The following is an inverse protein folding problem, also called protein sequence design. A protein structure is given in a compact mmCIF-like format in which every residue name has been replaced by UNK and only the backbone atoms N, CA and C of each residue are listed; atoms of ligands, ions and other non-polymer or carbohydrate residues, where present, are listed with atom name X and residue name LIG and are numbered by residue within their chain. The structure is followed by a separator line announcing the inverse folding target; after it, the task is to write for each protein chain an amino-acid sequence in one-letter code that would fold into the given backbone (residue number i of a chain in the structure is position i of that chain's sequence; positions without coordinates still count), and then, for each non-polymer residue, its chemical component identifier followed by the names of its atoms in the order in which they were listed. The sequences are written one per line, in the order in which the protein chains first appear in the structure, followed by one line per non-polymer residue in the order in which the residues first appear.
data_IF_695096564840
#
_entry.id   IF_695096564840
#
_cell.length_a   1.000
_cell.length_b   1.000
_cell.length_c   1.000
_cell.angle_alpha   90.00
_cell.angle_beta   90.00
_cell.angle_gamma   90.00
#
_symmetry.space_group_name_H-M   'P 1'
#
loop_
_entity.id
_entity.type
_entity.pdbx_description
1 polymer ?
#
# COMPACT_ATOMS: atom_id res chain seq x y z
N UNK A 1 -18.92 -10.38 -23.15
CA UNK A 1 -17.63 -9.13 -22.70
C UNK A 1 -17.76 -8.58 -21.44
N UNK A 2 -16.74 -8.37 -20.69
CA UNK A 2 -17.08 -7.73 -19.26
C UNK A 2 -17.29 -6.00 -19.52
N UNK A 3 -18.00 -5.40 -18.64
CA UNK A 3 -18.49 -3.86 -18.52
C UNK A 3 -17.63 -3.41 -17.59
N UNK A 4 -17.12 -1.77 -17.58
CA UNK A 4 -16.61 -1.47 -16.61
C UNK A 4 -17.54 -0.95 -15.17
N UNK A 5 -19.13 -1.55 -15.40
CA UNK A 5 -19.72 -1.45 -14.16
C UNK A 5 -20.57 -2.77 -13.77
N UNK A 6 -19.76 -3.97 -13.99
CA UNK A 6 -20.16 -4.94 -13.96
C UNK A 6 -19.47 -5.30 -12.54
N UNK A 7 -19.90 -6.09 -11.22
CA UNK A 7 -19.15 -6.35 -10.55
C UNK A 7 -18.08 -7.92 -10.18
N UNK A 8 -16.71 -7.48 -9.93
CA UNK A 8 -15.67 -7.57 -10.17
C UNK A 8 -15.23 -8.59 -8.46
N UNK A 9 -15.52 -7.65 -7.47
CA UNK A 9 -15.36 -8.11 -6.63
C UNK A 9 -15.82 -8.23 -5.52
N UNK A 10 -15.74 -8.65 -4.41
CA UNK A 10 -17.19 -8.77 -3.25
C UNK A 10 -16.13 -8.94 -1.87
N UNK A 11 -16.44 -7.64 -1.31
CA UNK A 11 -15.35 -7.52 -0.29
C UNK A 11 -16.18 -7.73 1.08
N UNK A 12 -15.90 -8.32 2.33
CA UNK A 12 -16.90 -8.48 3.07
C UNK A 12 -16.25 -7.62 4.39
N UNK A 13 -16.53 -6.93 4.95
CA UNK A 13 -16.61 -5.91 6.22
C UNK A 13 -17.17 -6.39 7.62
N UNK A 14 -16.28 -6.02 8.68
CA UNK A 14 -17.22 -6.94 9.65
C UNK A 14 -18.42 -6.04 10.44
N UNK A 15 -19.13 -5.14 9.48
CA UNK A 15 -19.62 -4.72 9.79
C UNK A 15 -20.48 -4.24 11.39
N UNK A 16 -21.08 -2.25 11.80
CA UNK A 16 -21.35 -2.09 12.49
C UNK A 16 -22.15 -2.57 13.62
N UNK A 17 -23.09 -3.70 12.43
CA UNK A 17 -24.76 -4.08 13.50
C UNK A 17 -24.48 -5.61 13.57
N UNK A 18 -23.02 -6.17 13.50
CA UNK A 18 -23.38 -7.86 13.79
C UNK A 18 -23.04 -8.50 12.64
N UNK A 19 -23.44 -8.26 11.28
CA UNK A 19 -23.69 -9.39 10.54
C UNK A 19 -22.54 -8.82 9.70
N UNK A 20 -21.40 -9.30 8.87
CA UNK A 20 -20.24 -8.64 7.90
C UNK A 20 -21.52 -8.25 6.72
N UNK A 21 -21.08 -7.58 5.99
CA UNK A 21 -21.53 -6.98 4.69
C UNK A 21 -21.00 -7.25 3.77
N UNK A 22 -20.88 -7.80 2.74
CA UNK A 22 -20.69 -7.93 1.27
C UNK A 22 -20.72 -6.65 0.19
N UNK A 23 -19.11 -5.91 0.47
CA UNK A 23 -19.16 -4.59 -0.35
C UNK A 23 -18.95 -5.46 -1.81
N UNK A 24 -20.20 -4.76 -2.76
CA UNK A 24 -19.77 -5.07 -4.42
C UNK A 24 -19.08 -4.01 -4.87
N UNK A 25 -17.69 -3.96 -5.36
CA UNK A 25 -17.45 -3.46 -6.08
C UNK A 25 -16.66 -3.57 -7.48
N UNK A 26 -17.24 -2.56 -8.60
CA UNK A 26 -17.04 -2.53 -9.89
C UNK A 26 -15.40 -2.73 -10.44
N UNK A 27 -15.45 -3.24 -11.97
CA UNK A 27 -14.20 -2.97 -12.56
C UNK A 27 -13.43 -1.37 -12.42
N UNK A 28 -14.82 -0.49 -12.50
CA UNK A 28 -14.26 1.15 -12.36
C UNK A 28 -14.38 1.37 -11.63
N UNK A 29 -14.80 1.19 -10.21
CA UNK A 29 -14.18 1.12 -8.74
C UNK A 29 -12.56 1.04 -8.80
N UNK A 30 -12.51 -0.20 -8.69
CA UNK A 30 -11.41 -0.65 -8.88
C UNK A 30 -10.15 -0.20 -9.30
N UNK A 31 -10.12 -0.42 -10.49
CA UNK A 31 -9.36 0.79 -11.80
C UNK A 31 -8.94 1.88 -11.77
N UNK A 32 -9.95 2.68 -11.56
CA UNK A 32 -9.99 3.92 -10.98
C UNK A 32 -9.34 4.34 -10.05
N UNK A 33 -9.63 4.00 -8.68
CA UNK A 33 -9.24 4.25 -8.03
C UNK A 33 -7.49 3.62 -7.58
N UNK A 34 -7.30 2.66 -8.13
CA UNK A 34 -5.94 1.92 -8.30
C UNK A 34 -4.93 3.23 -9.42
N UNK A 35 -5.75 3.57 -10.65
CA UNK A 35 -4.91 4.84 -11.05
C UNK A 35 -4.69 5.69 -10.43
N UNK A 36 -5.68 6.81 -9.84
CA UNK A 36 -5.51 7.72 -8.92
C UNK A 36 -4.63 7.54 -7.98
N UNK A 37 -4.51 6.52 -7.00
CA UNK A 37 -3.72 6.17 -6.58
C UNK A 37 -2.32 5.86 -6.82
N UNK A 38 -2.04 5.34 -8.14
CA UNK A 38 -0.91 5.40 -8.62
C UNK A 38 -0.02 6.81 -9.25
N UNK A 39 -1.07 7.34 -9.97
CA UNK A 39 -0.61 8.61 -10.08
C UNK A 39 -0.03 9.45 -9.28
N UNK A 40 -1.21 9.39 -7.80
CA UNK A 40 -0.33 10.01 -6.47
C UNK A 40 1.03 9.86 -6.09
N UNK A 41 0.81 8.97 -5.97
CA UNK A 41 2.38 8.32 -5.77
C UNK A 41 3.73 8.42 -6.65
N UNK A 42 3.15 8.53 -7.76
CA UNK A 42 3.96 9.16 -8.96
C UNK A 42 4.54 7.88 -9.29
N UNK A 43 3.82 6.72 -9.63
CA UNK A 43 4.30 5.29 -10.37
C UNK A 43 4.19 5.29 -11.54
N UNK A 44 5.35 4.38 -11.81
CA UNK A 44 6.12 4.29 -13.11
C UNK A 44 6.57 2.93 -13.60
N UNK A 45 6.78 2.31 -14.33
CA UNK A 45 7.42 1.18 -15.19
C UNK A 45 9.06 1.04 -14.19
N UNK A 46 9.51 1.81 -13.52
CA UNK A 46 10.38 1.53 -13.16
C UNK A 46 10.25 1.18 -11.63
N UNK A 47 9.09 1.22 -10.89
CA UNK A 47 8.97 0.86 -9.70
C UNK A 47 8.86 -0.54 -9.50
N UNK A 48 9.15 -1.28 -8.12
CA UNK A 48 9.33 -2.04 -7.75
C UNK A 48 8.43 -2.41 -6.37
N UNK A 49 7.33 -2.56 -6.20
CA UNK A 49 6.24 -2.34 -5.09
C UNK A 49 6.59 -4.53 -4.64
N UNK A 50 7.03 -3.92 -3.14
CA UNK A 50 6.62 -4.96 -2.37
C UNK A 50 5.42 -5.00 -1.86
N UNK A 51 4.43 -6.12 -1.91
CA UNK A 51 2.62 -6.25 -1.45
C UNK A 51 3.14 -6.99 -0.02
N UNK A 52 2.93 -6.42 0.93
CA UNK A 52 3.47 -7.08 2.16
C UNK A 52 1.97 -7.05 2.92
N UNK A 53 1.26 -6.44 2.52
CA UNK A 53 -0.29 -6.28 3.24
C UNK A 53 -1.45 -7.51 2.46
N UNK A 54 -2.45 -7.61 2.94
CA UNK A 54 -3.35 -9.02 2.28
C UNK A 54 -3.81 -8.46 0.87
N UNK A 55 -3.37 -9.79 0.05
CA UNK A 55 -4.48 -9.12 -1.39
C UNK A 55 -5.40 -9.25 -0.98
N UNK A 56 -6.58 -10.41 -0.01
CA UNK A 56 -7.73 -10.11 -0.03
C UNK A 56 -8.45 -9.36 0.73
N UNK A 57 -7.32 -7.73 1.25
CA UNK A 57 -8.24 -6.41 1.57
C UNK A 57 -8.03 -5.20 0.56
N UNK A 58 -8.83 -4.64 0.73
CA UNK A 58 -8.64 -3.65 -0.52
C UNK A 58 -7.22 -3.09 -0.64
N UNK A 59 -6.73 -2.74 0.91
CA UNK A 59 -5.33 -2.13 0.66
C UNK A 59 -4.44 -2.86 0.04
N UNK A 60 -4.25 -4.07 0.21
CA UNK A 60 -3.36 -4.85 -0.79
C UNK A 60 -3.77 -4.88 -2.35
N UNK A 61 -5.13 -5.13 -2.37
CA UNK A 61 -5.83 -5.42 -3.82
C UNK A 61 -5.58 -4.01 -5.14
N UNK A 62 -5.87 -2.68 -4.21
CA UNK A 62 -6.36 -1.87 -4.91
C UNK A 62 -5.01 -0.72 -4.72
N UNK A 63 -4.91 -0.98 -3.39
CA UNK A 63 -4.17 0.53 -3.22
C UNK A 63 -2.47 -0.11 -3.29
N UNK A 64 -1.99 -1.59 -3.64
CA UNK A 64 -0.70 -1.77 -3.83
C UNK A 64 -0.64 -2.29 -5.50
N UNK A 65 -1.77 -4.03 -5.35
CA UNK A 65 -1.78 -4.56 -6.46
C UNK A 65 -1.95 -3.54 -8.31
N UNK A 66 -3.22 -2.82 -7.67
CA UNK A 66 -4.02 -2.60 -9.01
C UNK A 66 -3.08 -1.36 -9.18
N UNK A 67 -2.85 -0.14 -8.24
CA UNK A 67 -1.96 1.12 -8.54
C UNK A 67 -0.70 0.46 -9.26
N UNK A 68 0.02 -0.56 -8.98
CA UNK A 68 1.32 -0.94 -9.16
C UNK A 68 0.74 -1.31 -11.15
N UNK A 69 -0.15 -2.05 -11.29
CA UNK A 69 -0.17 -2.56 -12.33
C UNK A 69 -1.09 -1.61 -13.61
N UNK A 70 -1.78 -0.79 -13.63
CA UNK A 70 -1.88 0.64 -13.97
C UNK A 70 -0.64 1.70 -14.36
N UNK A 71 0.16 1.22 -13.81
CA UNK A 71 1.61 1.87 -13.87
C UNK A 71 2.77 1.24 -14.77
N UNK A 72 2.03 -0.03 -14.76
CA UNK A 72 3.34 -0.96 -15.48
C UNK A 72 4.14 -1.67 -14.97
N UNK A 73 4.78 -1.23 -14.07
CA UNK A 73 6.14 -1.83 -12.88
C UNK A 73 5.84 -2.82 -11.66
N UNK A 74 6.59 -3.42 -11.66
CA UNK A 74 6.53 -4.86 -11.51
C UNK A 74 5.96 -4.80 -9.54
N UNK A 75 5.15 -5.70 -9.46
CA UNK A 75 4.92 -6.72 -8.21
C UNK A 75 5.96 -7.56 -7.61
N UNK A 76 5.97 -6.91 -6.33
CA UNK A 76 6.75 -8.40 -5.81
C UNK A 76 6.08 -8.84 -4.50
N UNK A 77 4.76 -9.96 -4.61
CA UNK A 77 4.69 -10.25 -3.48
C UNK A 77 4.56 -10.84 -2.61
N UNK A 78 4.35 -10.72 -1.33
CA UNK A 78 4.90 -11.95 -0.26
C UNK A 78 3.55 -12.79 0.64
N UNK A 79 4.02 -13.68 0.63
CA UNK A 79 2.93 -14.44 1.46
C UNK A 79 2.16 -14.24 2.37
N UNK A 80 3.01 -13.60 3.11
CA UNK A 80 2.46 -12.57 4.44
C UNK A 80 3.55 -11.74 4.83
N UNK A 81 3.23 -11.12 6.03
CA UNK A 81 3.91 -9.79 6.42
C UNK A 81 4.84 -10.48 7.78
N UNK A 82 6.20 -10.48 7.17
CA UNK A 82 7.08 -11.13 8.38
C UNK A 82 8.01 -9.95 8.36
N UNK A 83 8.52 -8.94 9.68
CA UNK A 83 9.67 -7.95 9.62
C UNK A 83 10.77 -8.63 8.83
N UNK A 84 11.31 -10.01 8.86
CA UNK A 84 12.36 -10.17 8.00
C UNK A 84 12.71 -10.59 7.00
N UNK A 85 11.62 -11.41 6.27
CA UNK A 85 11.17 -11.50 5.11
C UNK A 85 11.01 -10.06 3.88
N UNK A 86 10.15 -9.13 5.28
CA UNK A 86 10.07 -7.58 4.39
C UNK A 86 11.33 -7.04 4.18
N UNK A 87 12.31 -6.87 5.41
CA UNK A 87 13.79 -6.27 5.22
C UNK A 87 14.79 -7.00 4.29
N UNK A 88 14.53 -8.33 3.98
CA UNK A 88 15.35 -9.02 2.88
C UNK A 88 14.45 -8.92 1.75
N UNK A 89 13.61 -8.91 1.04
CA UNK A 89 12.93 -8.15 0.52
C UNK A 89 12.94 -7.27 -0.34
N UNK A 90 13.15 -6.00 0.61
CA UNK A 90 13.83 -4.53 -0.10
C UNK A 90 15.15 -4.61 -0.56
N UNK A 91 16.20 -6.05 0.25
CA UNK A 91 17.56 -5.97 -0.98
C UNK A 91 17.58 -6.20 -1.62
N UNK A 92 16.78 -7.60 -1.61
CA UNK A 92 17.01 -8.88 -2.87
C UNK A 92 16.36 -8.35 -4.02
N UNK A 93 14.66 -7.61 -3.74
CA UNK A 93 14.21 -7.19 -4.99
C UNK A 93 14.65 -5.57 -5.59
N UNK A 94 15.36 -4.84 -4.60
CA UNK A 94 15.54 -3.53 -4.64
C UNK A 94 14.39 -2.69 -5.07
N UNK A 95 13.18 -3.12 -3.74
CA UNK A 95 12.34 -2.03 -3.79
C UNK A 95 12.04 -1.07 -3.94
N UNK A 96 11.39 -0.15 -4.29
CA UNK A 96 11.40 1.55 -4.36
C UNK A 96 9.98 1.60 -3.68
N UNK A 97 9.17 0.94 -3.70
CA UNK A 97 8.01 1.43 -2.59
C UNK A 97 7.16 0.17 -1.93
N UNK A 98 6.41 0.46 -0.67
CA UNK A 98 5.85 -0.32 -0.50
C UNK A 98 4.19 0.27 0.47
N UNK A 99 3.67 -0.17 1.15
CA UNK A 99 2.81 0.05 1.41
C UNK A 99 2.33 -0.73 2.76
N UNK A 100 2.07 -0.44 3.49
CA UNK A 100 2.04 -1.00 5.21
C UNK A 100 0.76 0.08 6.18
N UNK A 101 0.58 -0.79 7.55
CA UNK A 101 0.01 -0.21 8.49
C UNK A 101 0.72 -0.17 9.52
N UNK A 102 0.86 1.14 10.88
CA UNK A 102 1.60 1.53 11.09
C UNK A 102 2.46 0.54 12.15
N UNK A 103 1.92 -0.47 12.29
CA UNK A 103 2.26 -1.77 13.06
C UNK A 103 3.65 -2.41 12.54
N UNK A 104 3.12 -2.04 11.28
CA UNK A 104 4.39 -3.41 10.26
C UNK A 104 5.77 -2.16 10.10
N UNK A 105 5.41 -0.72 10.02
CA UNK A 105 6.72 0.12 10.14
C UNK A 105 7.16 -0.22 11.62
N UNK A 106 6.80 -0.05 12.79
CA UNK A 106 7.01 -0.40 13.69
C UNK A 106 7.89 -1.60 14.17
N UNK A 107 7.04 -3.02 13.97
CA UNK A 107 8.04 -4.54 13.65
C UNK A 107 9.25 -4.39 12.94
N UNK A 108 9.08 -3.31 11.67
CA UNK A 108 10.52 -3.56 10.61
C UNK A 108 11.70 -2.71 12.04
N UNK A 109 11.22 -1.90 12.10
CA UNK A 109 12.07 -0.45 13.05
C UNK A 109 12.43 -1.37 13.80
N UNK A 110 12.21 -2.24 15.00
CA UNK A 110 12.73 -2.92 15.77
C UNK A 110 13.54 -4.32 15.32
N UNK A 111 13.03 -4.55 14.29
CA UNK A 111 13.86 -5.77 13.61
C UNK A 111 15.64 -5.62 13.31
N UNK A 112 16.48 -6.45 14.24
CA UNK A 112 17.73 -7.12 14.19
C UNK A 112 18.57 -6.70 12.92
N UNK A 113 17.63 -7.05 11.53
CA UNK A 113 18.20 -6.63 10.18
C UNK A 113 17.95 -5.15 9.86
N UNK A 114 17.39 -4.39 10.58
CA UNK A 114 16.87 -3.24 10.08
C UNK A 114 18.04 -2.26 9.47
N UNK A 115 19.10 -2.52 10.54
CA UNK A 115 20.48 -1.50 10.52
C UNK A 115 21.40 -2.18 8.96
N UNK A 116 21.38 -3.49 8.66
CA UNK A 116 21.82 -3.91 7.48
C UNK A 116 21.22 -3.80 6.29
N UNK A 117 19.59 -3.60 5.82
CA UNK A 117 18.90 -3.60 5.08
C UNK A 117 19.42 -1.88 4.29
N UNK A 118 19.85 -2.22 3.14
CA UNK A 118 20.11 -1.21 1.80
C UNK A 118 18.86 -0.78 1.60
N UNK A 119 18.00 0.38 2.17
CA UNK A 119 17.28 1.27 1.67
C UNK A 119 17.17 2.21 0.29
N UNK A 120 18.47 2.29 0.15
CA UNK A 120 18.36 3.21 -0.86
C UNK A 120 17.49 3.57 -2.40
N UNK A 121 16.72 2.33 -2.59
CA UNK A 121 15.99 2.30 -3.66
C UNK A 121 15.04 2.85 -3.52
N UNK A 122 14.32 2.60 -2.02
CA UNK A 122 13.09 3.33 -1.65
C UNK A 122 13.19 4.87 -1.65
N UNK A 123 11.91 5.01 -2.52
CA UNK A 123 11.60 6.34 -2.18
C UNK A 123 9.83 6.63 -1.63
N UNK A 124 8.90 5.61 -2.20
CA UNK A 124 7.64 6.00 -1.55
C UNK A 124 6.62 5.13 -1.24
N UNK A 125 5.75 4.83 -0.51
CA UNK A 125 4.93 4.42 0.38
C UNK A 125 3.87 4.73 0.90
N UNK A 126 2.74 4.71 0.70
CA UNK A 126 1.58 4.62 2.02
C UNK A 126 1.49 3.72 3.13
N UNK A 127 1.45 5.08 4.60
CA UNK A 127 0.95 4.64 5.46
C UNK A 127 -0.55 4.43 5.94
N UNK A 128 -1.18 3.85 6.03
CA UNK A 128 -2.30 3.89 6.36
C UNK A 128 -3.33 2.78 6.90
N UNK A 129 -4.27 2.55 7.23
CA UNK A 129 -5.38 1.79 7.86
C UNK A 129 -5.93 1.67 8.90
N UNK A 130 -4.72 3.00 9.94
CA UNK A 130 -5.22 3.18 11.28
C UNK A 130 -4.67 4.90 11.73
N UNK A 131 -4.51 5.37 12.70
CA UNK A 131 -4.25 6.31 12.60
C UNK A 131 -2.54 6.51 12.52
N UNK A 132 -1.77 7.72 11.27
CA UNK A 132 -0.57 7.40 11.21
C UNK A 132 0.12 8.43 12.14
N UNK A 133 0.68 8.09 13.16
CA UNK A 133 1.75 8.93 13.86
C UNK A 133 2.37 9.82 12.67
N UNK A 134 2.58 11.51 13.21
CA UNK A 134 3.59 12.12 12.13
C UNK A 134 4.95 11.38 12.47
N UNK A 135 5.55 11.53 13.60
CA UNK A 135 6.98 10.92 14.12
C UNK A 135 7.23 9.80 13.47
N UNK A 136 6.27 8.87 13.36
CA UNK A 136 6.24 7.53 12.79
C UNK A 136 6.65 7.76 10.98
N UNK A 137 5.80 8.56 10.46
CA UNK A 137 6.11 8.94 9.09
C UNK A 137 7.59 9.47 9.05
N UNK A 138 7.74 10.84 9.48
CA UNK A 138 8.96 11.22 9.49
C UNK A 138 10.02 10.40 9.41
N UNK A 139 10.18 9.38 10.53
CA UNK A 139 11.25 8.12 10.93
C UNK A 139 11.04 7.45 9.69
N UNK A 140 10.14 6.87 9.12
CA UNK A 140 9.87 6.07 7.54
C UNK A 140 10.55 7.11 6.32
N UNK A 141 10.15 8.04 6.23
CA UNK A 141 10.83 9.13 5.60
C UNK A 141 12.38 9.35 5.48
N UNK A 142 13.08 9.39 6.98
CA UNK A 142 14.42 9.37 7.28
C UNK A 142 15.60 8.04 7.29
N UNK A 143 14.96 7.25 7.69
CA UNK A 143 15.30 5.75 8.48
C UNK A 143 15.18 4.79 7.29
N UNK A 144 14.07 4.83 6.29
CA UNK A 144 13.88 3.98 5.53
C UNK A 144 14.27 4.58 3.89
N UNK A 145 14.22 5.86 3.90
CA UNK A 145 14.29 6.47 3.01
C UNK A 145 13.52 6.68 1.91
N UNK A 146 12.03 6.33 2.00
CA UNK A 146 11.16 6.92 2.34
C UNK A 146 10.38 8.21 2.09
N UNK A 147 10.89 9.28 1.41
CA UNK A 147 11.07 10.45 0.82
C UNK A 147 9.45 10.84 0.65
N UNK A 148 8.72 10.21 -0.23
CA UNK A 148 7.66 10.48 -0.47
C UNK A 148 6.81 9.43 0.08
N UNK A 149 6.74 9.31 1.11
CA UNK A 149 5.88 8.54 2.31
C UNK A 149 4.47 9.42 1.98
N UNK A 150 3.08 8.60 1.72
CA UNK A 150 2.17 8.87 1.73
C UNK A 150 0.99 8.73 3.20
N UNK A 151 0.14 9.41 3.51
CA UNK A 151 -1.42 8.98 4.49
C UNK A 151 -2.28 8.46 3.66
N UNK A 152 -3.11 8.00 3.77
CA UNK A 152 -4.17 7.72 2.80
C UNK A 152 -5.26 7.67 3.81
N UNK A 153 -6.52 7.84 3.90
CA UNK A 153 -7.43 7.58 4.17
C UNK A 153 -8.67 6.89 3.77
N UNK A 154 -9.53 5.98 4.07
CA UNK A 154 -10.00 4.87 3.22
C UNK A 154 -11.34 3.63 4.02
N UNK A 155 -11.96 3.37 3.20
CA UNK A 155 -13.04 2.09 3.94
C UNK A 155 -13.20 1.89 2.75
N UNK A 156 -13.83 0.07 2.89
CA UNK A 156 -14.02 -0.58 1.34
C UNK A 156 -14.89 -0.25 0.55
N UNK A 157 -15.89 0.22 0.81
CA UNK A 157 -17.31 1.08 0.37
C UNK A 157 -16.46 2.22 -0.36
N UNK A 158 -15.74 2.85 -0.45
CA UNK A 158 -15.31 3.96 -1.38
C UNK A 158 -13.94 3.16 -2.04
N UNK A 159 -13.54 1.79 -2.21
CA UNK A 159 -12.96 1.56 -3.45
C UNK A 159 -11.40 1.10 -3.27
N UNK A 160 -10.43 1.77 -2.15
CA UNK A 160 -10.99 2.13 -0.58
C UNK A 160 -10.38 3.47 -0.52
N UNK A 161 -9.87 3.71 -1.48
CA UNK A 161 -9.28 5.51 -1.69
C UNK A 161 -10.19 6.76 -1.10
N UNK A 162 -10.11 7.37 0.11
CA UNK A 162 -11.42 8.44 0.20
C UNK A 162 -10.58 9.52 0.13
N UNK A 163 -9.28 9.52 0.52
CA UNK A 163 -8.59 11.33 0.70
C UNK A 163 -6.69 10.56 0.53
N UNK A 164 -6.13 11.28 0.02
CA UNK A 164 -4.63 11.24 0.01
C UNK A 164 -3.89 11.86 0.09
N UNK A 165 -2.85 12.54 0.90
CA UNK A 165 -1.51 13.34 0.49
C UNK A 165 -1.34 13.50 -1.09
N UNK A 166 0.06 14.47 -1.08
CA UNK A 166 0.77 14.40 -2.66
C UNK A 166 2.01 14.28 -1.76
N UNK A 167 3.42 13.45 -2.69
CA UNK A 167 4.50 13.07 -2.76
C UNK A 167 5.08 14.25 -1.98
N UNK A 168 4.54 15.20 -2.08
CA UNK A 168 5.45 16.49 -1.75
C UNK A 168 5.06 17.69 -0.92
N UNK A 169 4.33 17.08 -0.03
CA UNK A 169 3.33 17.19 1.49
C UNK A 169 4.82 17.25 2.78
N UNK A 170 4.58 18.11 3.23
CA UNK A 170 5.07 18.42 4.59
C UNK A 170 4.38 17.27 5.72
N UNK A 171 5.07 16.88 6.52
CA UNK A 171 4.23 15.44 6.93
C UNK A 171 4.53 16.06 8.28
#
# INVERSE_FOLDING_TARGET
CVKPDDVCNMQYTSGTTGFPKGVMLTHRNIVNNGKIIGDRMDLSTADRMMIQVPMFHCFGMVLSMTSMMTHGGTLCPMPYFSPKSSLACVNDEKITCFNGVPTMFIAMFAHADFAKTDFSHIRTGIMAGANCPADLMRRAADEMNMKEIISVYGQTEASPGCTMGEVNEDI
#
